data_IF_253658822316
#
_entry.id   IF_253658822316
#
_cell.length_a   1.000
_cell.length_b   1.000
_cell.length_c   1.000
_cell.angle_alpha   90.00
_cell.angle_beta   90.00
_cell.angle_gamma   90.00
#
_symmetry.space_group_name_H-M   'P 1'
#
loop_
_entity.id
_entity.type
_entity.pdbx_description
1 polymer ?
#
# COMPACT_ATOMS: atom_id res chain seq x y z
N UNK A 1 7.47 14.89 -61.43
CA UNK A 1 7.00 15.18 -59.70
C UNK A 1 5.96 15.77 -58.97
N UNK A 2 4.79 16.66 -60.24
CA UNK A 2 3.97 16.80 -59.47
C UNK A 2 2.75 15.48 -59.54
N UNK A 3 2.84 14.19 -59.47
CA UNK A 3 1.52 13.55 -59.29
C UNK A 3 1.99 13.03 -57.53
N UNK A 4 3.25 12.84 -57.49
CA UNK A 4 3.86 12.49 -56.19
C UNK A 4 3.12 13.66 -55.13
N UNK A 5 3.42 15.04 -55.43
CA UNK A 5 2.87 16.18 -54.79
C UNK A 5 1.71 16.19 -54.49
N UNK A 6 0.48 15.83 -55.98
CA UNK A 6 -0.67 15.76 -55.61
C UNK A 6 -0.96 14.54 -54.67
N UNK A 7 -0.44 13.12 -54.68
CA UNK A 7 -0.85 12.31 -53.67
C UNK A 7 -0.40 12.49 -52.40
N UNK A 8 0.44 13.46 -52.11
CA UNK A 8 0.88 13.41 -50.83
C UNK A 8 -0.24 15.10 -50.08
N UNK A 9 -0.82 15.84 -51.21
CA UNK A 9 -1.61 16.66 -50.55
C UNK A 9 -3.09 16.24 -50.88
N UNK A 10 -3.39 15.27 -51.09
CA UNK A 10 -4.88 13.94 -51.32
C UNK A 10 -4.71 13.46 -49.61
N UNK A 11 -3.29 13.05 -49.19
CA UNK A 11 -3.31 12.29 -47.87
C UNK A 11 -3.16 13.55 -47.28
N UNK A 12 -3.25 14.70 -47.23
CA UNK A 12 -2.64 15.72 -46.28
C UNK A 12 -4.59 15.88 -46.37
N UNK A 13 -5.00 16.23 -46.33
CA UNK A 13 -6.79 15.98 -46.14
C UNK A 13 -7.97 15.40 -46.02
N UNK A 14 -7.25 14.37 -45.98
CA UNK A 14 -8.24 12.79 -45.44
C UNK A 14 -8.11 13.33 -43.66
N UNK A 15 -9.49 13.94 -43.08
CA UNK A 15 -9.80 14.36 -41.77
C UNK A 15 -9.65 12.90 -41.15
N UNK A 16 -10.12 11.96 -41.69
CA UNK A 16 -10.04 10.12 -40.95
C UNK A 16 -9.05 9.59 -40.63
N UNK A 17 -8.17 9.95 -41.35
CA UNK A 17 -6.50 9.80 -41.55
C UNK A 17 -5.74 10.59 -40.41
N UNK A 18 -5.58 11.50 -40.60
CA UNK A 18 -5.29 13.18 -39.56
C UNK A 18 -5.40 11.97 -38.33
N UNK A 19 -7.02 12.14 -37.99
CA UNK A 19 -7.59 11.69 -36.64
C UNK A 19 -7.24 10.44 -36.15
N UNK A 20 -6.49 9.33 -36.94
CA UNK A 20 -6.20 7.98 -36.90
C UNK A 20 -4.88 7.90 -36.53
N UNK A 21 -4.09 8.74 -36.85
CA UNK A 21 -3.07 9.11 -37.48
C UNK A 21 -1.89 9.91 -35.32
N UNK A 22 -3.61 11.26 -35.57
CA UNK A 22 -2.71 11.84 -34.12
C UNK A 22 -3.33 11.18 -32.84
N UNK A 23 -4.88 10.12 -32.66
CA UNK A 23 -4.98 9.09 -32.13
C UNK A 23 -4.33 7.85 -31.71
N UNK A 24 -3.41 7.43 -32.30
CA UNK A 24 -2.21 6.91 -32.67
C UNK A 24 -1.57 6.86 -31.81
N UNK A 25 -0.65 8.56 -32.19
CA UNK A 25 -0.02 9.35 -31.69
C UNK A 25 0.13 9.56 -29.62
N UNK A 26 -1.00 9.82 -30.10
CA UNK A 26 -1.72 9.95 -28.64
C UNK A 26 -1.70 9.10 -27.49
N UNK A 27 -2.28 7.88 -28.13
CA UNK A 27 -2.41 6.59 -27.56
C UNK A 27 -1.23 6.11 -27.06
N UNK A 28 -0.02 5.89 -28.43
CA UNK A 28 1.49 5.63 -28.04
C UNK A 28 1.99 6.36 -26.98
N UNK A 29 1.73 7.80 -26.95
CA UNK A 29 2.16 8.65 -25.85
C UNK A 29 1.85 8.00 -24.60
N UNK A 30 0.47 7.92 -24.60
CA UNK A 30 0.14 7.30 -23.28
C UNK A 30 0.75 6.53 -22.54
N UNK A 31 0.69 5.17 -23.62
CA UNK A 31 1.18 4.26 -23.59
C UNK A 31 2.81 4.21 -23.05
N UNK A 32 3.41 4.69 -23.49
CA UNK A 32 4.55 5.44 -23.49
C UNK A 32 4.85 5.96 -21.89
N UNK A 33 3.81 7.04 -21.44
CA UNK A 33 3.91 7.69 -20.10
C UNK A 33 3.57 6.42 -19.23
N UNK A 34 2.19 5.87 -19.55
CA UNK A 34 2.04 4.80 -18.60
C UNK A 34 3.10 3.67 -18.47
N UNK A 35 3.57 3.02 -19.31
CA UNK A 35 4.92 1.87 -19.59
C UNK A 35 6.04 2.69 -18.49
N UNK A 36 6.39 3.70 -18.77
CA UNK A 36 7.44 4.46 -17.97
C UNK A 36 7.08 4.54 -16.70
N UNK A 37 5.78 5.26 -16.19
CA UNK A 37 5.21 5.42 -14.70
C UNK A 37 5.10 3.56 -13.94
N UNK A 38 4.81 2.41 -14.78
CA UNK A 38 5.31 1.04 -14.34
C UNK A 38 6.39 0.95 -14.29
N UNK A 39 7.21 1.44 -14.89
CA UNK A 39 8.58 0.82 -14.82
C UNK A 39 9.12 1.86 -13.76
N UNK A 40 8.96 2.84 -13.31
CA UNK A 40 9.58 3.96 -11.97
C UNK A 40 9.08 3.14 -11.43
N UNK A 41 7.39 2.74 -11.16
CA UNK A 41 7.32 2.53 -9.77
C UNK A 41 7.92 0.73 -9.80
N UNK A 42 8.43 -0.34 -11.00
CA UNK A 42 9.09 -1.29 -10.52
C UNK A 42 10.39 -1.08 -10.01
N UNK A 43 11.21 -0.10 -10.63
CA UNK A 43 11.97 0.70 -9.97
C UNK A 43 12.46 0.62 -8.27
N UNK A 44 11.60 1.43 -8.54
CA UNK A 44 11.40 2.22 -6.91
C UNK A 44 11.24 0.58 -5.59
N UNK A 45 10.31 -0.04 -6.43
CA UNK A 45 10.66 -1.31 -5.63
C UNK A 45 11.88 -2.15 -5.60
N UNK A 46 12.37 -1.90 -6.65
CA UNK A 46 14.05 -2.53 -6.65
C UNK A 46 15.13 -1.95 -6.15
N UNK A 47 15.03 -0.84 -5.89
CA UNK A 47 15.86 0.41 -4.72
C UNK A 47 15.69 0.02 -3.28
N UNK A 48 14.33 -0.56 -2.90
CA UNK A 48 14.03 -0.43 -1.60
C UNK A 48 14.22 -1.70 -0.73
N UNK A 49 14.69 -3.00 -1.96
CA UNK A 49 14.82 -4.06 -1.53
C UNK A 49 16.45 -4.59 -1.33
N UNK A 50 17.63 -3.50 -1.98
CA UNK A 50 18.87 -3.82 -1.77
C UNK A 50 19.80 -3.21 -0.80
N UNK A 51 19.23 -2.60 0.20
CA UNK A 51 19.79 -1.77 1.04
C UNK A 51 20.13 -2.47 2.82
N UNK A 52 19.44 -3.73 2.58
CA UNK A 52 19.76 -4.64 3.89
C UNK A 52 20.47 -5.65 3.72
N UNK A 53 21.38 -6.58 3.77
CA UNK A 53 22.55 -6.14 4.04
C UNK A 53 23.63 -7.26 3.99
N UNK A 54 24.84 -6.92 3.69
CA UNK A 54 25.98 -7.79 4.07
C UNK A 54 26.10 -7.12 5.21
N UNK A 55 27.28 -8.13 6.04
CA UNK A 55 27.89 -7.96 7.23
C UNK A 55 27.14 -7.73 8.12
N UNK A 56 27.65 -8.49 9.61
CA UNK A 56 29.12 -9.82 9.71
C UNK A 56 28.60 -10.54 10.98
N UNK A 57 29.22 -11.36 10.93
CA UNK A 57 29.70 -12.41 11.73
C UNK A 57 29.44 -12.73 13.80
N UNK A 58 29.03 -13.63 14.10
CA UNK A 58 29.30 -14.08 15.21
C UNK A 58 28.97 -13.88 16.91
N UNK A 59 27.94 -14.14 17.48
CA UNK A 59 28.62 -14.59 18.90
C UNK A 59 27.26 -16.13 19.17
N UNK A 60 28.04 -16.89 18.71
CA UNK A 60 27.09 -18.28 19.99
C UNK A 60 27.75 -18.14 21.29
N UNK A 61 26.47 -18.45 22.33
CA UNK A 61 26.79 -19.17 23.26
C UNK A 61 25.36 -19.36 24.05
N UNK A 62 25.22 -20.86 23.39
CA UNK A 62 24.10 -21.54 24.53
C UNK A 62 24.96 -22.17 25.57
N UNK A 63 24.36 -23.07 26.65
CA UNK A 63 23.54 -23.79 26.54
C UNK A 63 22.31 -23.81 27.78
N UNK A 64 21.04 -24.41 27.59
CA UNK A 64 20.69 -25.95 28.24
C UNK A 64 20.27 -24.74 29.54
N UNK A 65 18.41 -25.52 29.70
CA UNK A 65 17.79 -25.71 31.09
C UNK A 65 16.22 -25.90 31.03
N UNK A 66 15.80 -26.82 30.36
CA UNK A 66 14.19 -27.57 30.96
C UNK A 66 13.90 -26.76 32.41
N UNK A 67 12.47 -26.59 32.63
CA UNK A 67 11.41 -27.23 32.30
C UNK A 67 10.05 -26.62 33.10
N UNK A 68 9.25 -26.60 32.80
CA UNK A 68 7.80 -27.16 33.31
C UNK A 68 6.33 -26.19 32.59
N UNK A 69 5.53 -27.01 31.80
CA UNK A 69 4.30 -26.94 31.46
C UNK A 69 3.37 -26.74 32.66
N UNK A 70 2.41 -25.72 32.39
CA UNK A 70 1.20 -26.25 32.48
C UNK A 70 -0.56 -25.17 32.15
N UNK A 71 -1.19 -25.36 31.60
CA UNK A 71 -2.62 -24.89 31.16
C UNK A 71 -3.26 -23.73 30.43
N UNK A 72 -3.19 -23.22 29.73
CA UNK A 72 -4.42 -22.95 28.34
C UNK A 72 -5.57 -21.70 29.17
N UNK A 73 -5.14 -21.03 27.72
CA UNK A 73 -6.38 -20.30 27.28
C UNK A 73 -6.02 -19.67 25.97
N UNK A 74 -6.34 -19.98 25.06
CA UNK A 74 -7.74 -20.23 24.03
C UNK A 74 -8.60 -19.00 24.28
N UNK A 75 -8.22 -17.93 22.87
CA UNK A 75 -8.62 -16.77 22.23
C UNK A 75 -7.53 -16.86 21.42
N UNK A 76 -8.21 -17.46 20.19
CA UNK A 76 -7.73 -17.04 18.65
C UNK A 76 -8.62 -15.65 18.84
N UNK A 77 -7.85 -14.75 18.38
CA UNK A 77 -7.84 -12.99 17.77
C UNK A 77 -7.74 -12.86 16.56
N UNK A 78 -7.72 -13.80 15.43
CA UNK A 78 -7.46 -13.60 14.23
C UNK A 78 -8.04 -12.56 13.66
N UNK A 79 -7.43 -11.89 13.17
CA UNK A 79 -8.15 -10.42 12.20
C UNK A 79 -8.76 -11.55 10.99
N UNK A 80 -10.03 -11.40 10.90
CA UNK A 80 -11.00 -11.92 10.02
C UNK A 80 -10.36 -11.04 8.64
N UNK A 81 -9.73 -12.23 7.77
CA UNK A 81 -9.69 -11.86 6.74
C UNK A 81 -10.51 -11.08 5.36
N UNK A 82 -9.97 -10.34 4.77
CA UNK A 82 -11.17 -9.52 3.94
C UNK A 82 -12.56 -9.87 3.74
N UNK A 83 -13.58 -10.05 4.22
CA UNK A 83 -14.64 -10.31 3.54
C UNK A 83 -15.32 -8.78 2.60
N UNK A 84 -15.45 -8.97 1.84
CA UNK A 84 -16.19 -7.85 0.62
C UNK A 84 -16.85 -6.42 1.47
N UNK A 85 -16.05 -6.01 1.75
CA UNK A 85 -16.80 -4.68 2.40
C UNK A 85 -17.09 -3.95 0.99
N UNK A 86 -17.80 -2.93 1.10
CA UNK A 86 -18.62 -2.64 -0.20
C UNK A 86 -16.81 -1.66 -0.84
N UNK A 87 -17.10 -1.53 -2.06
CA UNK A 87 -16.24 -0.52 -2.60
C UNK A 87 -17.11 0.91 -2.79
N UNK A 88 -16.23 1.67 -1.88
CA UNK A 88 -17.16 3.40 -2.29
C UNK A 88 -17.76 3.58 -3.50
N UNK A 89 -18.68 4.10 -4.25
CA UNK A 89 -19.14 4.02 -5.15
C UNK A 89 -18.51 5.37 -6.21
N UNK A 90 -17.84 6.00 -5.07
CA UNK A 90 -17.36 7.18 -5.13
C UNK A 90 -15.82 6.80 -5.76
N UNK A 91 -15.09 7.70 -6.77
CA UNK A 91 -13.69 7.67 -6.82
C UNK A 91 -13.21 8.38 -5.78
N UNK A 92 -12.12 7.44 -5.47
CA UNK A 92 -11.09 7.65 -4.69
C UNK A 92 -10.19 9.25 -5.41
N UNK A 93 -9.96 9.82 -4.21
CA UNK A 93 -9.07 11.09 -4.50
C UNK A 93 -7.93 10.56 -4.74
N UNK A 94 -7.23 11.61 -5.63
CA UNK A 94 -5.10 10.93 -6.30
C UNK A 94 -4.84 10.77 -5.19
N UNK A 95 -3.79 9.89 -5.02
CA UNK A 95 -2.71 9.30 -3.97
C UNK A 95 -1.90 10.60 -3.69
N UNK A 96 -1.86 11.25 -2.61
CA UNK A 96 -0.79 12.42 -1.93
C UNK A 96 0.12 11.16 -1.06
N UNK A 97 1.03 11.47 -2.27
CA UNK A 97 2.94 10.43 -1.60
C UNK A 97 3.46 12.31 -1.73
N UNK A 98 3.20 13.22 -1.35
CA UNK A 98 3.96 14.05 -1.36
C UNK A 98 4.22 14.03 0.54
N UNK A 99 3.31 13.81 1.01
CA UNK A 99 3.62 14.23 2.84
C UNK A 99 4.00 13.40 3.25
N UNK A 100 5.07 13.29 3.98
CA UNK A 100 6.11 12.39 4.75
C UNK A 100 5.53 12.10 6.29
N UNK A 101 4.97 11.23 7.05
CA UNK A 101 4.13 11.15 8.39
C UNK A 101 5.51 10.54 9.09
N UNK A 102 5.77 10.99 10.36
CA UNK A 102 6.56 10.24 11.63
C UNK A 102 5.49 9.15 11.99
N UNK A 103 6.30 8.43 12.58
CA UNK A 103 5.29 6.98 13.62
C UNK A 103 4.83 8.49 14.62
N UNK A 104 5.23 9.29 15.55
CA UNK A 104 4.53 9.70 16.27
C UNK A 104 3.58 10.93 15.92
N UNK A 105 3.89 11.53 14.84
CA UNK A 105 2.70 11.85 14.44
C UNK A 105 1.60 11.53 14.00
N UNK A 106 1.90 10.10 13.24
CA UNK A 106 0.79 9.28 12.78
C UNK A 106 0.00 8.34 14.03
N UNK A 107 0.52 8.39 15.26
CA UNK A 107 0.00 8.26 16.67
C UNK A 107 -1.29 9.10 16.94
N UNK A 108 -0.97 10.71 16.37
CA UNK A 108 -2.07 11.58 16.61
C UNK A 108 -3.76 11.60 16.02
N UNK A 109 -3.28 10.64 15.49
CA UNK A 109 -4.75 10.23 13.86
C UNK A 109 -5.35 8.48 14.76
N UNK A 110 -5.16 8.63 15.83
CA UNK A 110 -5.68 7.24 16.42
C UNK A 110 -7.15 6.89 16.50
N UNK A 111 -7.68 8.38 16.01
CA UNK A 111 -9.32 8.20 15.96
C UNK A 111 -9.97 9.06 17.30
N UNK A 112 -9.24 9.00 18.66
CA UNK A 112 -9.53 9.59 19.87
C UNK A 112 -10.16 10.81 19.87
N UNK A 113 -9.56 11.55 19.09
CA UNK A 113 -10.09 12.74 18.52
C UNK A 113 -11.37 12.92 17.84
N UNK A 114 -12.58 12.79 17.88
CA UNK A 114 -13.63 12.74 17.14
C UNK A 114 -13.57 13.75 15.51
N UNK A 115 -12.85 15.27 15.77
CA UNK A 115 -12.12 16.07 14.83
C UNK A 115 -11.49 15.56 13.77
N UNK A 116 -11.02 14.84 14.60
CA UNK A 116 -9.53 14.56 13.50
C UNK A 116 -9.72 13.31 12.71
N UNK A 117 -9.20 13.59 11.57
CA UNK A 117 -9.28 12.10 10.78
C UNK A 117 -8.15 10.86 11.23
N UNK A 118 -8.67 9.74 10.82
CA UNK A 118 -8.63 8.41 11.66
C UNK A 118 -7.40 7.97 10.20
N UNK A 119 -5.77 7.74 10.67
CA UNK A 119 -5.04 7.41 9.73
C UNK A 119 -4.39 5.92 9.98
N UNK A 120 -3.94 5.23 8.73
CA UNK A 120 -3.28 3.71 9.07
C UNK A 120 -2.20 3.73 8.35
N UNK A 121 -1.32 3.26 8.71
CA UNK A 121 -0.09 2.53 7.61
C UNK A 121 0.15 1.16 7.57
N UNK A 122 0.36 0.93 6.30
CA UNK A 122 0.16 -0.35 5.71
C UNK A 122 1.98 -0.31 4.39
N UNK A 123 2.74 -0.83 5.01
CA UNK A 123 4.02 -0.93 4.45
C UNK A 123 4.60 0.12 3.76
N UNK A 124 4.56 1.30 4.51
CA UNK A 124 5.22 2.67 4.52
C UNK A 124 4.21 4.09 4.08
N UNK A 125 2.85 3.08 3.61
CA UNK A 125 1.99 3.83 3.06
C UNK A 125 1.19 4.41 4.04
N UNK A 126 0.62 5.91 3.84
CA UNK A 126 -0.71 6.05 4.78
C UNK A 126 -2.61 6.16 4.20
N UNK A 127 -3.04 5.18 4.91
CA UNK A 127 -4.18 5.52 4.25
C UNK A 127 -5.34 6.69 5.41
N UNK A 128 -5.94 6.92 4.62
CA UNK A 128 -7.68 7.73 5.15
C UNK A 128 -8.75 6.40 5.22
N UNK A 129 -9.10 6.39 6.56
CA UNK A 129 -9.87 5.51 7.06
C UNK A 129 -10.75 6.22 7.85
N UNK A 130 -10.99 7.43 7.65
CA UNK A 130 -11.81 8.16 8.66
C UNK A 130 -13.03 8.17 8.26
N UNK A 131 -13.44 7.73 6.97
CA UNK A 131 -15.10 7.11 6.37
C UNK A 131 -15.44 5.62 6.69
N UNK A 132 -14.75 5.00 7.71
CA UNK A 132 -15.02 4.09 9.02
C UNK A 132 -14.37 3.87 10.34
N UNK A 133 -15.31 5.19 10.71
CA UNK A 133 -14.83 5.50 12.04
C UNK A 133 -15.51 4.56 12.84
N UNK A 134 -16.60 4.08 12.98
CA UNK A 134 -16.88 2.93 13.42
C UNK A 134 -16.24 1.67 13.65
N UNK A 135 -15.33 1.50 13.36
CA UNK A 135 -14.54 0.38 12.51
C UNK A 135 -13.05 0.29 13.05
N UNK A 136 -12.42 2.01 12.97
CA UNK A 136 -11.10 1.85 13.30
C UNK A 136 -11.30 2.78 14.53
N UNK A 137 -12.07 3.29 15.25
CA UNK A 137 -12.15 4.39 16.22
C UNK A 137 -12.17 3.94 17.59
N UNK A 138 -12.01 5.10 18.65
CA UNK A 138 -11.81 3.51 20.10
C UNK A 138 -12.56 2.95 20.06
N UNK A 139 -14.40 2.50 19.87
CA UNK A 139 -14.43 1.60 20.09
C UNK A 139 -14.80 0.55 19.04
N UNK A 140 -14.04 0.62 18.29
CA UNK A 140 -13.95 -0.27 17.10
C UNK A 140 -12.98 -2.00 17.43
N UNK A 141 -13.45 -2.76 16.86
CA UNK A 141 -12.36 -3.40 16.76
C UNK A 141 -11.10 -3.51 16.04
N UNK A 142 -10.65 -2.66 15.18
CA UNK A 142 -9.49 -2.45 14.76
C UNK A 142 -9.02 -1.09 14.91
N UNK A 143 -9.66 -0.79 16.14
CA UNK A 143 -8.61 0.44 16.72
C UNK A 143 -6.83 0.24 17.34
N UNK A 144 -6.66 -0.84 16.98
CA UNK A 144 -4.97 -1.04 17.36
C UNK A 144 -4.32 -0.78 15.94
N UNK A 145 -5.27 -0.80 14.82
CA UNK A 145 -4.17 -0.45 13.77
C UNK A 145 -4.21 1.61 13.91
N UNK A 146 -5.17 2.10 14.02
CA UNK A 146 -5.39 3.34 13.95
C UNK A 146 -4.39 4.27 15.22
N UNK A 147 -3.76 5.00 13.16
CA UNK A 147 -2.80 6.16 13.81
C UNK A 147 -1.32 5.00 13.85
N UNK A 148 -1.46 3.92 13.49
CA UNK A 148 -0.16 3.06 13.55
C UNK A 148 0.06 2.46 12.52
N UNK A 149 1.50 1.85 12.17
CA UNK A 149 1.64 0.86 11.47
C UNK A 149 1.42 -0.37 11.41
N UNK A 150 -0.13 -0.95 10.45
CA UNK A 150 -0.29 -2.16 11.19
C UNK A 150 0.45 -3.28 10.03
N UNK A 151 1.54 -2.94 9.47
CA UNK A 151 2.31 -3.90 8.40
C UNK A 151 1.87 -5.37 8.95
N UNK A 152 2.59 -5.29 10.01
CA UNK A 152 3.40 -6.93 10.52
C UNK A 152 1.80 -7.35 11.16
N UNK A 153 1.11 -6.66 11.72
CA UNK A 153 -0.27 -7.52 12.42
C UNK A 153 -0.96 -7.86 11.23
N UNK A 154 -1.38 -6.98 9.88
CA UNK A 154 -2.12 -7.57 9.09
C UNK A 154 -1.51 -8.85 8.85
N UNK A 155 -0.05 -8.98 8.28
CA UNK A 155 0.81 -10.22 7.64
C UNK A 155 0.24 -11.58 8.53
N UNK A 156 0.50 -11.20 10.18
CA UNK A 156 -0.04 -12.06 11.20
C UNK A 156 -1.13 -11.88 11.14
N UNK A 157 -2.51 -11.36 10.69
CA UNK A 157 -3.67 -11.69 10.83
C UNK A 157 -3.83 -11.44 12.42
N UNK A 158 -2.98 -9.98 12.50
CA UNK A 158 -2.97 -9.98 14.71
C UNK A 158 -4.11 -9.21 14.99
N UNK A 159 -4.77 -8.71 15.63
CA UNK A 159 -5.78 -7.61 16.46
C UNK A 159 -4.80 -6.72 17.50
N UNK A 160 -3.29 -7.21 17.77
CA UNK A 160 -2.83 -7.02 19.17
C UNK A 160 -1.84 -5.66 18.62
N UNK A 161 -2.07 -4.52 19.54
CA UNK A 161 -1.39 -3.57 19.52
C UNK A 161 0.22 -3.51 19.63
N UNK A 162 0.69 -4.46 20.50
CA UNK A 162 2.29 -5.18 20.25
C UNK A 162 2.36 -5.45 18.80
N UNK A 163 1.35 -6.16 17.67
CA UNK A 163 2.63 -6.42 16.23
C UNK A 163 2.16 -5.59 15.24
N UNK A 164 1.40 -4.22 15.69
CA UNK A 164 1.38 -3.05 14.91
C UNK A 164 2.51 -2.51 14.69
N UNK A 165 3.75 -3.09 14.27
CA UNK A 165 5.04 -2.49 14.01
C UNK A 165 5.41 -2.47 12.26
N UNK A 166 5.85 -1.46 12.02
CA UNK A 166 6.29 -0.87 10.55
C UNK A 166 7.19 -2.04 10.11
N UNK A 167 8.41 -2.92 10.86
CA UNK A 167 9.19 -3.62 10.75
C UNK A 167 8.02 -4.92 10.25
N UNK A 168 8.25 -5.42 8.93
CA UNK A 168 7.44 -7.13 8.73
C UNK A 168 8.33 -7.86 8.17
N UNK A 169 9.92 -7.63 8.52
CA UNK A 169 10.76 -8.43 7.88
C UNK A 169 10.84 -9.96 8.25
N UNK A 170 10.26 -10.26 9.77
CA UNK A 170 9.56 -11.20 10.50
C UNK A 170 8.44 -12.16 9.66
N UNK A 171 8.08 -11.55 8.71
CA UNK A 171 6.79 -12.49 8.37
C UNK A 171 7.01 -13.62 7.27
N UNK A 172 6.73 -14.63 7.16
CA UNK A 172 7.03 -15.65 6.34
C UNK A 172 6.32 -15.53 5.44
N UNK A 173 6.67 -16.45 3.85
CA UNK A 173 5.92 -16.07 2.66
C UNK A 173 4.48 -16.06 2.56
N UNK A 174 3.91 -16.52 3.36
CA UNK A 174 2.28 -16.72 3.39
C UNK A 174 2.07 -15.58 3.71
N UNK A 175 2.37 -14.96 4.76
CA UNK A 175 2.00 -13.89 5.74
C UNK A 175 2.19 -12.33 4.93
N UNK A 176 3.58 -12.44 3.96
CA UNK A 176 3.79 -11.57 3.58
C UNK A 176 2.99 -11.61 2.37
N UNK A 177 2.22 -12.59 1.48
CA UNK A 177 1.21 -12.87 0.58
C UNK A 177 0.21 -12.19 1.19
N UNK A 178 -0.34 -12.36 2.81
CA UNK A 178 -1.72 -12.04 3.43
C UNK A 178 -1.62 -10.46 3.47
N UNK A 179 -0.08 -9.82 3.74
CA UNK A 179 -0.15 -8.42 3.64
C UNK A 179 -0.57 -7.20 2.72
N UNK A 180 0.11 -7.94 1.51
CA UNK A 180 -0.10 -8.17 -0.12
C UNK A 180 -1.87 -7.73 -0.63
N UNK A 181 -2.39 -9.09 0.02
CA UNK A 181 -4.07 -8.98 -0.37
C UNK A 181 -4.32 -7.65 0.28
N UNK A 182 -3.95 -7.47 1.60
CA UNK A 182 -4.22 -5.90 2.59
C UNK A 182 -3.75 -4.82 1.98
N UNK A 183 -3.16 -4.99 1.53
CA UNK A 183 -2.58 -3.59 0.67
C UNK A 183 -3.19 -3.23 -0.26
N UNK A 184 -3.68 -4.18 -1.36
CA UNK A 184 -4.48 -4.44 -2.24
C UNK A 184 -5.59 -3.72 -1.79
N UNK A 185 -6.44 -4.66 -1.07
CA UNK A 185 -7.69 -4.30 -0.41
C UNK A 185 -7.96 -2.43 -0.04
N UNK A 186 -6.71 -1.94 0.63
CA UNK A 186 -6.80 -0.83 1.22
C UNK A 186 -6.41 0.55 -0.45
N UNK A 187 -5.74 -0.12 -0.70
CA UNK A 187 -5.24 0.62 -2.56
C UNK A 187 -6.77 1.19 -2.88
N UNK A 188 -7.77 0.24 -2.87
CA UNK A 188 -9.08 0.07 -3.71
C UNK A 188 -10.24 1.26 -2.69
N UNK A 189 -9.74 1.43 -1.41
CA UNK A 189 -11.06 1.49 -0.75
C UNK A 189 -10.63 2.78 -0.10
N UNK A 190 -9.48 3.03 0.05
CA UNK A 190 -9.19 4.43 1.01
C UNK A 190 -7.95 5.28 0.10
N UNK A 191 -8.06 6.65 0.54
CA UNK A 191 -7.60 7.41 -0.06
C UNK A 191 -5.71 7.39 0.86
N UNK A 192 -5.00 7.17 -0.69
CA UNK A 192 -3.89 7.60 0.01
C UNK A 192 -3.32 9.31 0.45
N UNK A 193 -2.99 9.15 1.74
CA UNK A 193 -2.55 10.42 2.30
C UNK A 193 -1.06 10.83 2.32
N UNK A 194 -0.76 9.63 2.54
CA UNK A 194 1.23 10.37 2.59
C UNK A 194 2.05 8.66 2.75
N UNK A 195 3.35 9.06 3.10
CA UNK A 195 3.96 7.95 3.48
C UNK A 195 4.80 8.00 4.68
N UNK A 196 4.88 6.74 5.48
CA UNK A 196 5.54 7.07 6.56
C UNK A 196 6.96 7.04 6.56
N UNK A 197 7.42 7.21 7.16
CA UNK A 197 9.40 7.21 7.36
C UNK A 197 9.67 6.40 8.03
N UNK A 198 10.47 5.26 7.81
CA UNK A 198 10.88 4.52 8.45
C UNK A 198 12.02 4.64 9.16
#
# INVERSE_FOLDING_TARGET
MDALKAKFQEMSNDRDTMTLLLGACFFAMVFSILQDIRNRYFEFKKSTTVEKKEEDDQKEVEPTGASSSVKKSGADSSAPKPKAFAVPDTPLPAPNLSRTFTLEELSKFDGSDAEKPIYVAIKGIVFDVSAKKAMYGPEGGYRCFAGRDASKALGLSSLKVEDCIADYSSLNEKELKTLADWYSFFEKRYAIVGKTKA
#
